data_IF_066563157013
#
_entry.id   IF_066563157013
#
_cell.length_a   1.000
_cell.length_b   1.000
_cell.length_c   1.000
_cell.angle_alpha   90.00
_cell.angle_beta   90.00
_cell.angle_gamma   90.00
#
_symmetry.space_group_name_H-M   'P 1'
#
loop_
_entity.id
_entity.type
_entity.pdbx_description
1 polymer ?
#
# COMPACT_ATOMS: atom_id res chain seq x y z
N UNK A 1 -9.12 -13.94 2.60
CA UNK A 1 -9.89 -14.65 4.20
C UNK A 1 -9.28 -16.13 4.13
N UNK A 2 -9.29 -16.88 3.51
CA UNK A 2 -8.78 -18.37 3.50
C UNK A 2 -7.74 -18.74 4.19
N UNK A 3 -6.42 -18.14 4.22
CA UNK A 3 -5.48 -18.37 4.99
C UNK A 3 -5.26 -17.35 6.61
N UNK A 4 -5.05 -17.22 7.95
CA UNK A 4 -4.93 -16.62 8.70
C UNK A 4 -6.29 -15.74 8.99
N UNK A 5 -7.75 -16.46 8.78
CA UNK A 5 -8.63 -16.08 9.01
C UNK A 5 -9.00 -15.46 10.27
N UNK A 6 -8.49 -16.01 11.87
CA UNK A 6 -8.92 -14.93 13.10
C UNK A 6 -7.42 -13.98 12.64
N UNK A 7 -7.07 -13.47 11.92
CA UNK A 7 -5.76 -13.06 12.48
C UNK A 7 -6.34 -11.26 11.50
N UNK A 8 -6.18 -9.68 12.08
CA UNK A 8 -6.57 -8.90 11.78
C UNK A 8 -5.42 -8.91 10.20
N UNK A 9 -5.65 -7.38 9.35
CA UNK A 9 -5.06 -7.38 7.93
C UNK A 9 -3.68 -7.62 8.28
N UNK A 10 -2.80 -6.61 9.69
CA UNK A 10 -1.33 -6.45 9.87
C UNK A 10 -0.93 -7.67 10.52
N UNK A 11 -1.63 -8.98 11.27
CA UNK A 11 -1.19 -9.79 11.60
C UNK A 11 -1.36 -10.61 10.63
N UNK A 12 -2.01 -10.76 9.03
CA UNK A 12 -2.53 -11.70 8.09
C UNK A 12 -0.69 -11.01 6.96
N UNK A 13 -0.36 -9.60 7.29
CA UNK A 13 0.62 -9.18 6.48
C UNK A 13 2.30 -9.86 7.00
N UNK A 14 2.15 -9.35 8.30
CA UNK A 14 3.36 -10.19 9.43
C UNK A 14 3.54 -11.88 8.84
N UNK A 15 2.65 -12.53 9.15
CA UNK A 15 2.20 -13.99 9.03
C UNK A 15 2.76 -14.56 7.62
N UNK A 16 2.08 -14.02 7.02
CA UNK A 16 2.62 -14.28 5.45
C UNK A 16 4.44 -14.01 4.71
N UNK A 17 4.31 -12.68 5.56
CA UNK A 17 5.49 -11.72 4.91
C UNK A 17 6.52 -12.56 5.63
N UNK A 18 6.66 -13.36 6.85
CA UNK A 18 7.32 -13.90 7.91
C UNK A 18 7.63 -15.27 7.26
N UNK A 19 6.14 -15.93 6.42
CA UNK A 19 6.90 -17.28 5.54
C UNK A 19 7.60 -17.32 4.39
N UNK A 20 7.05 -16.34 3.64
CA UNK A 20 7.49 -16.15 2.05
C UNK A 20 8.93 -14.85 1.97
N UNK A 21 9.69 -14.78 3.02
CA UNK A 21 10.34 -13.61 3.11
C UNK A 21 10.05 -12.17 2.49
N UNK A 22 9.16 -12.23 1.38
CA UNK A 22 8.91 -11.58 0.16
C UNK A 22 7.81 -11.55 -0.37
N UNK A 23 6.87 -10.91 -0.38
CA UNK A 23 5.17 -11.48 -1.14
C UNK A 23 4.93 -9.97 -2.01
N UNK A 24 4.11 -10.22 -3.10
CA UNK A 24 2.93 -8.84 -3.48
C UNK A 24 1.89 -9.24 -3.45
N UNK A 25 1.29 -8.61 -2.53
CA UNK A 25 0.04 -8.84 -2.07
C UNK A 25 -1.21 -7.84 -2.83
N UNK A 26 -1.83 -8.50 -3.43
CA UNK A 26 -2.63 -8.12 -4.63
C UNK A 26 -3.92 -7.83 -4.07
N UNK A 27 -4.75 -6.81 -4.71
CA UNK A 27 -6.54 -6.89 -4.24
C UNK A 27 -6.30 -5.62 -3.11
N UNK A 28 -5.53 -4.65 -2.75
CA UNK A 28 -5.33 -3.71 -1.78
C UNK A 28 -6.60 -2.32 -2.03
N UNK A 29 -8.00 -2.34 -1.62
CA UNK A 29 -8.98 -1.89 -1.57
C UNK A 29 -10.26 -1.99 -1.62
N UNK A 30 -10.56 -2.96 -2.55
CA UNK A 30 -11.79 -3.87 -2.60
C UNK A 30 -11.95 -4.33 -1.47
N UNK A 31 -13.35 -4.73 -1.29
CA UNK A 31 -13.90 -5.67 -0.19
C UNK A 31 -13.69 -6.68 -0.03
N UNK A 32 -13.19 -7.51 0.98
CA UNK A 32 -12.94 -9.38 0.58
C UNK A 32 -14.07 -10.02 1.41
N UNK A 33 -14.34 -11.32 1.60
CA UNK A 33 -15.40 -11.85 1.66
C UNK A 33 -16.21 -12.18 3.04
N UNK A 34 -15.45 -10.79 4.11
CA UNK A 34 -16.14 -10.31 5.02
C UNK A 34 -16.70 -9.09 5.26
N UNK A 35 -17.05 -8.13 3.66
CA UNK A 35 -17.27 -6.93 3.46
C UNK A 35 -16.46 -6.12 4.27
N UNK A 36 -15.18 -6.38 4.14
CA UNK A 36 -14.30 -5.30 4.68
C UNK A 36 -13.13 -5.22 3.97
N UNK A 37 -12.31 -3.92 3.35
CA UNK A 37 -11.31 -4.08 2.94
C UNK A 37 -10.16 -4.51 3.72
N UNK A 38 -8.58 -4.78 3.06
CA UNK A 38 -7.66 -5.49 3.46
C UNK A 38 -7.04 -4.35 3.97
N UNK A 39 -7.06 -2.42 3.32
CA UNK A 39 -6.54 -1.87 3.68
C UNK A 39 -7.26 -0.46 2.90
N UNK A 40 -7.18 0.58 2.95
CA UNK A 40 -7.99 1.76 2.64
C UNK A 40 -7.13 1.91 1.56
N UNK A 41 -8.01 2.76 0.03
CA UNK A 41 -7.24 2.80 -1.17
C UNK A 41 -7.80 3.69 -1.90
N UNK A 42 -7.27 4.70 -2.69
CA UNK A 42 -8.15 5.50 -2.99
C UNK A 42 -8.65 4.91 -4.25
N UNK A 43 -9.47 5.90 -5.00
CA UNK A 43 -10.47 5.46 -5.80
C UNK A 43 -10.13 5.88 -7.29
N UNK A 44 -9.18 6.67 -7.38
CA UNK A 44 -9.12 7.64 -8.55
C UNK A 44 -7.72 7.28 -9.34
N UNK A 45 -7.04 6.61 -8.80
CA UNK A 45 -5.38 5.69 -9.61
C UNK A 45 -5.14 4.24 -9.25
N UNK A 46 -5.54 3.51 -8.88
CA UNK A 46 -5.11 2.15 -8.39
C UNK A 46 -6.53 1.27 -8.99
N UNK A 47 -6.67 0.62 -9.95
CA UNK A 47 -7.02 -0.52 -10.25
C UNK A 47 -7.47 -1.79 -9.25
N UNK A 48 -8.44 -1.55 -8.01
CA UNK A 48 -8.18 -2.57 -7.35
C UNK A 48 -9.66 -3.40 -7.24
N UNK A 49 -10.09 -3.47 -8.21
CA UNK A 49 -12.14 -3.25 -8.65
C UNK A 49 -12.17 -4.38 -9.67
N UNK A 50 -11.38 -4.67 -10.45
CA UNK A 50 -11.25 -5.86 -11.97
C UNK A 50 -10.79 -7.21 -11.51
N UNK A 51 -11.55 -7.58 -12.10
CA UNK A 51 -11.10 -9.38 -11.96
C UNK A 51 -9.83 -9.80 -12.52
N UNK A 52 -8.95 -10.20 -11.57
CA UNK A 52 -7.61 -11.06 -12.50
C UNK A 52 -7.97 -12.44 -12.85
N UNK A 53 -6.78 -12.62 -13.64
CA UNK A 53 -6.87 -14.20 -13.83
C UNK A 53 -6.84 -15.79 -13.44
N UNK A 54 -6.67 -15.03 -11.91
CA UNK A 54 -7.09 -16.08 -10.62
C UNK A 54 -8.41 -15.90 -10.15
N UNK A 55 -9.34 -14.97 -10.72
CA UNK A 55 -10.76 -14.39 -10.03
C UNK A 55 -11.17 -14.16 -9.12
N UNK A 56 -9.86 -13.30 -8.74
CA UNK A 56 -10.02 -12.65 -7.86
C UNK A 56 -10.00 -10.88 -7.95
N UNK A 57 -10.38 -9.56 -7.32
CA UNK A 57 -10.46 -8.58 -7.43
C UNK A 57 -9.22 -7.53 -7.52
N UNK A 58 -9.21 -7.04 -8.24
CA UNK A 58 -7.77 -6.21 -8.22
C UNK A 58 -6.32 -6.11 -9.14
N UNK A 59 -6.33 -5.53 -9.47
CA UNK A 59 -5.17 -5.47 -10.83
C UNK A 59 -4.09 -4.75 -10.10
N UNK A 60 -3.79 -4.02 -8.49
CA UNK A 60 -3.04 -3.70 -8.00
C UNK A 60 -2.18 -4.59 -6.58
N UNK A 61 -0.96 -3.97 -6.34
CA UNK A 61 -1.19 -4.42 -4.16
C UNK A 61 0.39 -3.81 -3.80
N UNK A 62 1.03 -4.38 -3.20
CA UNK A 62 1.90 -3.79 -2.23
C UNK A 62 3.22 -4.70 -1.98
N UNK A 63 4.19 -4.58 -2.04
CA UNK A 63 5.70 -5.18 -1.86
C UNK A 63 5.52 -5.29 -0.48
N UNK A 64 5.88 -6.33 0.24
CA UNK A 64 5.90 -6.08 1.62
C UNK A 64 6.81 -7.54 1.62
N UNK A 65 8.08 -7.29 2.45
CA UNK A 65 9.14 -8.00 2.72
C UNK A 65 9.43 -8.03 4.53
N UNK A 66 10.32 -8.91 4.77
CA UNK A 66 10.52 -8.89 6.29
C UNK A 66 11.68 -8.59 7.00
N UNK A 67 11.25 -7.65 7.58
CA UNK A 67 12.65 -7.07 8.10
C UNK A 67 12.58 -7.29 9.40
N UNK A 68 14.09 -8.22 9.47
CA UNK A 68 14.23 -8.64 10.70
C UNK A 68 15.03 -8.04 11.82
N UNK A 69 14.98 -6.61 11.76
CA UNK A 69 15.31 -5.57 12.41
C UNK A 69 13.90 -5.27 13.28
N UNK A 70 12.64 -5.43 12.34
CA UNK A 70 11.99 -4.64 13.70
C UNK A 70 11.11 -6.00 13.49
N UNK A 71 11.26 -7.23 12.89
CA UNK A 71 10.59 -8.05 13.55
C UNK A 71 9.05 -7.96 12.75
N UNK A 72 9.07 -6.98 11.68
CA UNK A 72 7.45 -7.36 11.24
C UNK A 72 7.44 -7.19 9.89
N UNK A 73 6.30 -7.24 8.89
CA UNK A 73 6.45 -7.20 7.64
C UNK A 73 6.75 -5.45 7.33
N UNK A 74 7.17 -5.04 6.34
CA UNK A 74 7.91 -4.19 5.98
C UNK A 74 7.87 -3.57 4.28
N UNK A 75 6.62 -2.56 4.46
CA UNK A 75 6.62 -2.22 3.03
C UNK A 75 7.28 -1.62 2.61
N UNK A 76 7.58 -1.77 0.91
CA UNK A 76 8.36 -0.56 0.21
C UNK A 76 8.12 -0.52 -1.02
N UNK A 77 6.72 -0.74 -1.14
CA UNK A 77 6.03 -0.04 -2.82
C UNK A 77 4.31 -0.31 -2.34
N UNK A 78 3.68 0.43 -2.97
CA UNK A 78 2.49 0.52 -3.94
C UNK A 78 2.42 0.36 -5.03
N UNK A 79 1.94 0.02 -5.94
CA UNK A 79 1.34 -0.41 -7.60
C UNK A 79 0.65 -0.85 -7.96
N UNK A 80 0.32 -0.22 -9.23
CA UNK A 80 -0.85 -1.17 -9.79
C UNK A 80 -1.08 -0.51 -10.84
N UNK A 81 -1.73 -1.56 -12.20
CA UNK A 81 -2.44 -1.29 -13.23
C UNK A 81 -3.41 0.12 -12.90
N UNK A 82 -3.47 0.97 -13.51
CA UNK A 82 -4.55 2.51 -13.37
C UNK A 82 -5.79 2.01 -13.74
N UNK A 83 -6.70 3.07 -12.82
CA UNK A 83 -7.76 2.66 -13.23
C UNK A 83 -8.59 3.09 -14.95
N UNK A 84 -8.66 2.03 -15.19
CA UNK A 84 -9.94 2.66 -16.75
C UNK A 84 -11.34 3.77 -16.19
N UNK A 85 -11.83 3.70 -17.65
CA UNK A 85 -13.18 4.52 -17.60
C UNK A 85 -13.79 3.66 -16.43
N UNK A 86 -13.82 2.32 -16.51
CA UNK A 86 -15.14 1.62 -16.35
C UNK A 86 -14.81 1.58 -14.71
N UNK A 87 -13.50 1.14 -14.40
CA UNK A 87 -13.10 0.85 -12.96
C UNK A 87 -13.02 2.06 -12.07
N UNK A 88 -12.80 3.71 -12.36
CA UNK A 88 -12.88 4.48 -12.25
C UNK A 88 -14.67 5.13 -11.81
N UNK A 89 -15.49 5.18 -12.86
CA UNK A 89 -16.71 4.98 -12.37
C UNK A 89 -17.28 4.31 -10.90
N UNK A 90 -16.94 2.79 -11.46
CA UNK A 90 -17.37 1.97 -9.96
C UNK A 90 -16.60 2.12 -9.06
N UNK A 91 -15.67 2.31 -9.26
CA UNK A 91 -14.87 2.94 -7.84
C UNK A 91 -15.17 3.99 -6.96
N UNK A 92 -15.68 5.10 -7.46
CA UNK A 92 -16.13 6.59 -7.43
C UNK A 92 -17.33 6.04 -6.56
N UNK A 93 -18.07 5.46 -7.54
CA UNK A 93 -19.49 5.10 -6.98
C UNK A 93 -19.58 4.07 -5.74
N UNK A 94 -18.74 3.51 -5.40
CA UNK A 94 -18.89 2.43 -4.43
C UNK A 94 -17.95 3.39 -3.10
N UNK A 95 -17.56 4.27 -3.56
CA UNK A 95 -17.12 5.34 -2.52
C UNK A 95 -17.42 6.89 -1.96
N UNK A 96 -18.85 6.34 -2.49
CA UNK A 96 -19.80 7.41 -2.95
C UNK A 96 -18.77 9.35 -3.03
N UNK A 97 -17.82 9.08 -4.05
CA UNK A 97 -17.32 10.29 -4.68
C UNK A 97 -17.48 10.58 -5.52
N UNK A 98 -18.65 10.40 -6.27
CA UNK A 98 -19.07 10.57 -7.78
C UNK A 98 -18.63 12.30 -8.15
N UNK A 99 -18.81 13.03 -7.50
CA UNK A 99 -18.63 14.31 -7.60
C UNK A 99 -17.30 14.72 -8.09
N UNK A 100 -16.40 13.32 -7.78
CA UNK A 100 -14.88 13.90 -8.58
C UNK A 100 -14.63 13.69 -10.04
N UNK A 101 -15.96 13.06 -10.45
CA UNK A 101 -15.58 12.64 -11.94
C UNK A 101 -15.49 14.13 -12.55
N UNK A 102 -16.24 15.70 -12.04
CA UNK A 102 -16.07 16.52 -12.53
C UNK A 102 -14.55 17.29 -12.46
N UNK A 103 -13.70 17.05 -11.89
CA UNK A 103 -12.14 17.61 -11.44
C UNK A 103 -11.66 17.42 -13.11
N UNK A 104 -10.36 18.02 -12.96
CA UNK A 104 -9.86 18.15 -14.23
C UNK A 104 -9.13 16.24 -14.73
N UNK A 105 -8.53 15.99 -14.01
CA UNK A 105 -8.14 14.32 -14.33
C UNK A 105 -8.73 13.69 -14.79
N UNK A 106 -9.99 13.60 -13.91
CA UNK A 106 -11.35 12.47 -14.10
C UNK A 106 -11.91 12.76 -15.52
N UNK A 107 -12.09 13.85 -15.92
CA UNK A 107 -12.98 14.59 -16.91
C UNK A 107 -11.98 13.62 -18.07
N UNK A 108 -10.36 13.91 -18.20
CA UNK A 108 -9.61 13.75 -18.82
C UNK A 108 -9.89 12.33 -19.19
N UNK A 109 -9.74 11.93 -18.37
CA UNK A 109 -9.86 10.00 -17.88
C UNK A 109 -10.85 9.39 -18.50
N UNK A 110 -12.47 9.80 -18.33
CA UNK A 110 -13.44 9.29 -18.15
C UNK A 110 -13.63 9.72 -20.14
N UNK A 111 -13.24 10.81 -20.32
CA UNK A 111 -13.28 11.45 -22.07
C UNK A 111 -12.32 11.00 -22.84
N UNK A 112 -11.32 9.72 -22.31
CA UNK A 112 -10.23 9.35 -22.81
C UNK A 112 -9.00 10.17 -23.73
N UNK A 113 -8.64 10.78 -22.57
CA UNK A 113 -7.44 11.77 -23.16
C UNK A 113 -6.00 11.66 -22.57
N UNK A 114 -6.59 10.37 -21.35
CA UNK A 114 -5.39 9.74 -20.61
C UNK A 114 -5.13 8.30 -21.35
N UNK A 115 -3.69 7.91 -21.46
CA UNK A 115 -3.21 7.11 -21.69
C UNK A 115 -3.15 5.76 -20.77
N UNK A 116 -3.82 4.05 -21.15
CA UNK A 116 -3.75 3.42 -19.66
C UNK A 116 -1.83 3.07 -19.71
N UNK A 117 -2.16 3.15 -17.95
CA UNK A 117 -1.02 3.03 -17.55
C UNK A 117 -0.33 1.67 -16.49
N UNK A 118 0.54 1.85 -15.96
CA UNK A 118 1.05 0.54 -14.59
C UNK A 118 1.84 1.82 -14.44
N UNK A 119 1.77 1.95 -12.46
CA UNK A 119 2.84 2.66 -11.76
C UNK A 119 2.83 2.28 -10.34
N UNK A 120 3.55 2.79 -9.59
CA UNK A 120 3.19 2.75 -8.59
C UNK A 120 4.70 3.71 -7.65
N UNK A 121 4.61 3.45 -6.31
CA UNK A 121 6.21 4.37 -5.53
C UNK A 121 6.64 3.45 -4.72
N UNK A 122 7.77 3.58 -4.91
CA UNK A 122 9.07 2.87 -3.91
C UNK A 122 9.29 3.98 -3.32
N UNK A 123 9.04 3.32 -1.42
CA UNK A 123 9.46 4.65 -0.18
C UNK A 123 10.82 4.68 -0.49
N UNK A 124 11.89 5.36 -0.81
CA UNK A 124 13.25 5.71 -0.77
C UNK A 124 13.85 5.64 0.18
N UNK A 125 13.93 6.09 1.47
CA UNK A 125 14.01 5.88 2.52
C UNK A 125 13.44 4.91 3.49
N UNK A 126 12.62 4.01 3.22
CA UNK A 126 12.50 2.54 3.68
C UNK A 126 13.27 1.67 2.89
N UNK A 127 13.23 1.78 1.81
CA UNK A 127 14.38 1.15 1.14
C UNK A 127 15.94 0.77 1.99
N UNK A 128 16.41 2.72 2.17
CA UNK A 128 17.51 2.81 2.58
C UNK A 128 17.64 1.90 3.96
N UNK A 129 16.75 2.50 4.58
CA UNK A 129 16.37 1.24 5.97
C UNK A 129 16.59 0.32 6.13
N UNK A 130 15.21 -0.73 5.23
CA UNK A 130 15.73 -1.78 5.11
C UNK A 130 17.16 -2.40 4.79
N UNK A 131 17.37 -2.00 3.42
CA UNK A 131 18.87 -1.99 3.04
C UNK A 131 20.37 -2.43 3.94
N UNK A 132 20.17 -0.82 4.61
CA UNK A 132 20.90 -0.75 5.77
C UNK A 132 20.81 -1.45 7.15
N UNK A 133 20.07 -1.80 7.28
CA UNK A 133 19.59 -2.91 8.57
C UNK A 133 19.41 -1.64 9.72
N UNK A 134 18.91 -0.57 9.03
CA UNK A 134 18.37 0.49 10.43
C UNK A 134 17.25 -0.02 10.96
N UNK A 135 17.27 0.45 12.45
CA UNK A 135 16.12 0.45 13.20
C UNK A 135 14.88 1.45 13.28
N UNK A 136 15.41 2.34 12.62
CA UNK A 136 14.27 3.61 12.93
C UNK A 136 14.43 4.85 11.27
N UNK A 137 13.70 4.78 10.67
CA UNK A 137 13.75 5.70 9.31
C UNK A 137 14.17 7.11 9.65
N UNK A 138 14.35 7.53 10.65
CA UNK A 138 14.90 8.97 10.91
C UNK A 138 16.55 8.51 10.92
N UNK A 139 17.19 7.71 10.95
CA UNK A 139 18.51 6.83 10.58
C UNK A 139 19.20 7.59 8.87
N UNK A 140 17.99 7.42 8.12
CA UNK A 140 18.41 7.65 6.80
C UNK A 140 17.25 8.60 6.15
N UNK A 141 16.71 9.54 6.80
CA UNK A 141 16.11 10.64 6.61
C UNK A 141 15.98 11.82 7.60
N UNK A 142 16.78 12.99 6.65
CA UNK A 142 16.04 14.19 7.90
C UNK A 142 14.66 14.38 8.27
N UNK A 143 14.05 14.58 9.65
CA UNK A 143 12.76 14.56 9.23
C UNK A 143 12.58 15.38 10.69
N UNK A 144 11.14 15.63 11.33
CA UNK A 144 10.96 16.01 12.47
C UNK A 144 10.25 14.70 13.00
N UNK A 145 11.10 15.11 14.78
CA UNK A 145 10.32 13.98 15.84
C UNK A 145 10.11 14.53 16.79
N UNK A 146 9.29 14.18 18.26
CA UNK A 146 8.90 14.48 19.24
C UNK A 146 10.60 14.79 19.79
N UNK A 147 10.59 15.60 21.26
CA UNK A 147 11.95 15.17 21.71
C UNK A 147 11.78 14.08 22.47
N UNK A 148 10.45 13.29 23.43
CA UNK A 148 10.85 12.39 23.84
C UNK A 148 11.12 11.07 23.04
N UNK A 149 10.82 11.16 21.80
CA UNK A 149 10.84 10.06 21.04
C UNK A 149 12.75 10.05 20.46
N UNK A 150 13.51 11.15 20.34
CA UNK A 150 14.26 11.79 20.13
C UNK A 150 15.57 10.67 21.56
N UNK A 151 15.20 11.52 22.69
CA UNK A 151 15.33 10.58 23.80
C UNK A 151 15.10 9.24 23.67
N UNK A 152 14.20 8.78 23.47
CA UNK A 152 14.18 7.53 23.70
C UNK A 152 14.94 6.60 22.70
N UNK A 153 15.01 7.17 21.55
CA UNK A 153 16.25 6.82 20.02
C UNK A 153 17.25 6.78 21.10
N UNK A 154 18.10 7.73 21.37
CA UNK A 154 18.87 8.44 22.05
C UNK A 154 19.16 6.97 22.89
N UNK A 155 18.88 6.41 23.88
CA UNK A 155 18.88 5.98 25.13
C UNK A 155 18.84 4.33 24.17
N UNK A 156 17.98 4.07 23.18
CA UNK A 156 18.15 2.57 22.50
C UNK A 156 19.70 2.55 22.09
N UNK A 157 20.59 3.86 21.73
CA UNK A 157 21.35 4.17 20.63
C UNK A 157 21.21 4.01 18.92
N UNK A 158 20.48 4.51 18.95
CA UNK A 158 19.31 4.36 17.73
C UNK A 158 20.05 6.10 17.61
N UNK A 159 20.80 6.89 16.49
CA UNK A 159 20.64 7.98 16.47
C UNK A 159 20.39 8.44 15.23
N UNK A 160 19.40 9.50 15.06
CA UNK A 160 18.43 9.95 13.41
C UNK A 160 19.70 11.34 12.91
N UNK A 161 18.95 11.90 12.16
CA UNK A 161 19.83 12.30 10.55
C UNK A 161 19.06 13.89 11.19
#
# INVERSE_FOLDING_TARGET
MQKYPAFTPKERENAITKEFGAVFLYGIGGELSNGKAHDGRAADYDDWSSVNENGYNGLNGDILVWNPVLNSAFELSSMGIRVDKKALQYQLEIRNNTERASLTFHRMLLDGHLPESIGGGIGQSRVCMFMLKKSHIGEVQVSIWDEQEKENLRIQGINIL
#
